data_IF_313609981200
#
_entry.id   IF_313609981200
#
_cell.length_a   1.000
_cell.length_b   1.000
_cell.length_c   1.000
_cell.angle_alpha   90.00
_cell.angle_beta   90.00
_cell.angle_gamma   90.00
#
_symmetry.space_group_name_H-M   'P 1'
#
loop_
_entity.id
_entity.type
_entity.pdbx_description
1 polymer ?
#
# COMPACT_ATOMS: atom_id res chain seq x y z
N UNK A 1 -59.31 2.54 -1.71
CA UNK A 1 -58.29 1.92 -2.78
C UNK A 1 -57.15 2.91 -2.66
N UNK A 2 -56.05 1.44 -2.41
CA UNK A 2 -55.06 1.92 -2.19
C UNK A 2 -54.16 2.20 -3.77
N UNK A 3 -53.47 2.89 -3.94
CA UNK A 3 -52.48 2.96 -5.12
C UNK A 3 -51.14 2.16 -4.45
N UNK A 4 -50.66 1.26 -4.85
CA UNK A 4 -49.57 0.33 -4.54
C UNK A 4 -47.87 1.05 -5.76
N UNK A 5 -47.51 2.22 -5.30
CA UNK A 5 -45.97 2.73 -5.31
C UNK A 5 -45.35 1.15 -5.56
N UNK A 6 -44.32 1.66 -7.02
CA UNK A 6 -43.94 0.31 -7.63
C UNK A 6 -42.09 0.39 -6.99
N UNK A 7 -41.41 -0.59 -6.18
CA UNK A 7 -39.95 -0.10 -5.37
C UNK A 7 -39.49 0.00 -6.93
N UNK A 8 -38.51 0.86 -6.39
CA UNK A 8 -37.08 1.90 -7.94
C UNK A 8 -36.13 0.10 -7.19
N UNK A 9 -35.09 0.40 -8.74
CA UNK A 9 -34.51 -0.73 -8.69
C UNK A 9 -33.12 -0.54 -8.15
N UNK A 10 -32.59 -1.49 -7.35
CA UNK A 10 -31.14 -1.00 -6.79
C UNK A 10 -30.08 -0.63 -7.69
N UNK A 11 -29.12 -0.16 -7.43
CA UNK A 11 -27.90 0.56 -8.54
C UNK A 11 -27.08 -1.04 -8.66
N UNK A 12 -27.16 -1.10 -10.00
CA UNK A 12 -26.50 -2.14 -10.37
C UNK A 12 -24.89 -1.68 -10.00
N UNK A 13 -24.49 -3.00 -9.64
CA UNK A 13 -23.21 -3.51 -9.56
C UNK A 13 -22.28 -2.98 -10.95
N UNK A 14 -21.41 -2.31 -10.90
CA UNK A 14 -20.78 -2.27 -12.41
C UNK A 14 -19.47 -3.14 -12.41
N UNK A 15 -19.84 -3.87 -12.89
CA UNK A 15 -18.84 -5.02 -13.49
C UNK A 15 -17.84 -4.33 -13.95
N UNK A 16 -16.62 -4.72 -13.65
CA UNK A 16 -15.55 -4.18 -14.81
C UNK A 16 -15.29 -5.01 -15.60
N UNK A 17 -15.35 -4.35 -16.74
CA UNK A 17 -15.05 -4.74 -17.74
C UNK A 17 -13.50 -4.54 -18.10
N UNK A 18 -13.23 -6.18 -17.53
CA UNK A 18 -11.94 -6.70 -18.09
C UNK A 18 -12.22 -7.27 -19.38
N UNK A 19 -10.75 -6.50 -20.00
CA UNK A 19 -11.14 -7.80 -21.08
C UNK A 19 -10.39 -8.78 -21.29
N UNK A 20 -11.04 -9.91 -20.89
CA UNK A 20 -10.96 -11.17 -20.94
C UNK A 20 -11.38 -11.80 -22.30
N UNK A 21 -10.39 -11.67 -22.97
CA UNK A 21 -11.00 -13.09 -24.16
C UNK A 21 -11.53 -14.13 -23.34
N UNK A 22 -12.83 -14.62 -23.40
CA UNK A 22 -13.39 -15.86 -22.56
C UNK A 22 -12.56 -17.07 -23.03
N UNK A 23 -11.27 -17.68 -22.39
CA UNK A 23 -10.68 -18.74 -22.55
C UNK A 23 -11.55 -19.75 -22.08
N UNK A 24 -12.23 -20.65 -22.78
CA UNK A 24 -13.00 -21.59 -23.03
C UNK A 24 -12.47 -22.50 -21.88
N UNK A 25 -13.08 -23.58 -21.06
CA UNK A 25 -12.56 -24.13 -19.67
C UNK A 25 -11.81 -25.47 -20.94
N UNK A 26 -10.07 -25.34 -20.68
CA UNK A 26 -9.33 -26.27 -21.08
C UNK A 26 -9.47 -27.50 -20.49
N UNK A 27 -9.83 -28.63 -21.26
CA UNK A 27 -10.29 -29.88 -20.66
C UNK A 27 -8.56 -30.65 -20.50
N UNK A 28 -8.49 -31.94 -19.24
CA UNK A 28 -6.90 -32.51 -18.89
C UNK A 28 -6.71 -32.66 -20.20
N UNK A 29 -6.96 -33.51 -21.32
CA UNK A 29 -6.72 -34.12 -22.48
C UNK A 29 -6.49 -32.91 -23.59
N UNK A 30 -6.83 -31.65 -23.65
CA UNK A 30 -6.22 -30.03 -24.26
C UNK A 30 -4.98 -29.94 -23.57
N UNK A 31 -4.85 -30.22 -22.19
CA UNK A 31 -3.76 -29.46 -21.15
C UNK A 31 -2.76 -30.79 -21.90
N UNK A 32 -3.03 -31.77 -21.57
CA UNK A 32 -1.95 -32.70 -21.71
C UNK A 32 -1.04 -32.87 -23.36
N UNK A 33 -2.43 -32.87 -24.15
CA UNK A 33 -1.52 -32.09 -25.73
C UNK A 33 -0.67 -31.43 -25.53
N UNK A 34 -1.00 -30.10 -24.95
CA UNK A 34 -0.04 -28.81 -24.78
C UNK A 34 1.34 -29.00 -24.12
N UNK A 35 1.18 -30.16 -23.38
CA UNK A 35 2.57 -30.88 -22.24
C UNK A 35 3.21 -31.43 -23.61
N UNK A 36 2.61 -32.02 -24.05
CA UNK A 36 2.99 -33.37 -25.33
C UNK A 36 3.94 -32.24 -26.38
N UNK A 37 3.60 -31.68 -26.82
CA UNK A 37 3.98 -30.68 -27.57
C UNK A 37 5.42 -29.96 -27.32
N UNK A 38 5.59 -29.85 -26.06
CA UNK A 38 6.61 -29.42 -25.18
C UNK A 38 7.81 -30.12 -24.63
N UNK A 39 7.42 -31.69 -24.80
CA UNK A 39 7.69 -32.43 -23.87
C UNK A 39 9.44 -32.25 -24.56
N UNK A 40 10.04 -32.37 -25.21
CA UNK A 40 11.47 -32.47 -25.73
C UNK A 40 12.05 -30.60 -25.04
N UNK A 41 11.51 -29.91 -24.61
CA UNK A 41 12.23 -28.37 -24.24
C UNK A 41 11.72 -28.91 -22.74
N UNK A 42 11.08 -29.76 -22.08
CA UNK A 42 10.89 -29.50 -21.02
C UNK A 42 11.31 -30.88 -20.54
N UNK A 43 11.91 -31.82 -21.13
CA UNK A 43 13.08 -32.56 -20.59
C UNK A 43 14.30 -32.25 -20.69
N UNK A 44 14.48 -31.16 -22.00
CA UNK A 44 15.72 -30.05 -21.78
C UNK A 44 16.38 -29.75 -20.58
N UNK A 45 15.10 -28.29 -20.09
CA UNK A 45 14.95 -27.88 -18.94
C UNK A 45 15.36 -28.48 -17.62
N UNK A 46 15.08 -29.71 -17.08
CA UNK A 46 15.61 -30.91 -16.42
C UNK A 46 16.59 -31.30 -16.52
N UNK A 47 17.41 -31.11 -17.52
CA UNK A 47 18.81 -32.18 -17.27
C UNK A 47 18.60 -33.63 -18.52
N UNK A 48 17.83 -33.46 -19.30
CA UNK A 48 17.57 -34.41 -20.02
C UNK A 48 16.83 -35.92 -19.65
N UNK A 49 16.00 -35.38 -18.47
CA UNK A 49 15.26 -36.77 -18.01
C UNK A 49 13.88 -36.35 -18.11
N UNK A 50 12.77 -36.79 -18.57
CA UNK A 50 11.55 -37.32 -18.90
C UNK A 50 10.56 -36.77 -17.27
N UNK A 51 9.61 -36.26 -17.24
CA UNK A 51 8.89 -36.48 -16.35
C UNK A 51 7.73 -37.96 -15.79
N UNK A 52 8.40 -38.80 -14.71
CA UNK A 52 8.12 -40.17 -15.21
C UNK A 52 6.57 -40.42 -15.10
N UNK A 53 5.61 -39.35 -14.46
CA UNK A 53 4.56 -39.80 -14.35
C UNK A 53 3.46 -39.38 -15.67
N UNK A 54 4.04 -38.16 -15.72
CA UNK A 54 3.72 -37.36 -16.93
C UNK A 54 3.85 -38.38 -18.54
N UNK A 55 4.65 -38.68 -18.33
CA UNK A 55 5.34 -39.83 -19.36
C UNK A 55 4.54 -41.22 -19.89
N UNK A 56 4.34 -41.18 -18.72
CA UNK A 56 2.85 -42.56 -18.53
C UNK A 56 1.86 -42.22 -19.15
N UNK A 57 1.21 -40.93 -18.82
CA UNK A 57 0.21 -40.55 -19.59
C UNK A 57 0.08 -40.03 -21.13
N UNK A 58 1.21 -39.52 -21.18
CA UNK A 58 1.96 -38.83 -22.33
C UNK A 58 1.35 -40.34 -23.50
N UNK A 59 2.25 -41.20 -23.29
CA UNK A 59 2.34 -42.32 -23.77
C UNK A 59 0.54 -43.01 -24.37
N UNK A 60 -0.16 -42.73 -23.60
CA UNK A 60 -1.73 -42.98 -23.50
C UNK A 60 -2.17 -41.91 -24.38
N UNK A 61 -1.88 -40.57 -25.10
CA UNK A 61 -2.86 -40.21 -25.84
C UNK A 61 -2.13 -40.57 -27.18
N UNK A 62 -3.91 -40.83 -27.30
CA UNK A 62 -3.71 -41.22 -28.78
C UNK A 62 -3.04 -40.02 -29.87
N UNK A 63 -2.82 -40.74 -31.29
CA UNK A 63 -2.01 -40.16 -32.10
C UNK A 63 -3.58 -39.19 -32.54
N UNK A 64 -2.67 -38.02 -33.44
CA UNK A 64 -3.77 -37.01 -34.08
C UNK A 64 -4.43 -38.20 -35.23
N UNK A 65 -3.77 -39.19 -35.94
CA UNK A 65 -4.67 -40.13 -36.45
C UNK A 65 -4.96 -40.47 -36.38
N UNK A 66 -5.47 -40.95 -35.13
CA UNK A 66 -5.83 -42.31 -33.98
C UNK A 66 -7.70 -42.13 -33.72
N UNK A 67 -7.71 -40.62 -33.75
CA UNK A 67 -9.03 -39.79 -33.22
C UNK A 67 -9.92 -39.36 -34.67
N UNK A 68 -11.08 -40.49 -34.50
CA UNK A 68 -12.45 -39.91 -35.20
C UNK A 68 -13.13 -38.79 -34.11
N UNK A 69 -13.81 -38.25 -35.13
CA UNK A 69 -14.46 -37.03 -34.88
C UNK A 69 -15.14 -37.24 -32.62
N UNK A 70 -15.55 -38.37 -32.49
CA UNK A 70 -16.58 -38.90 -31.92
C UNK A 70 -15.58 -39.85 -30.62
N UNK A 71 -14.46 -39.68 -30.59
CA UNK A 71 -13.75 -40.68 -29.86
C UNK A 71 -14.18 -40.05 -28.27
N UNK A 72 -14.44 -40.15 -27.04
CA UNK A 72 -14.35 -39.79 -25.73
C UNK A 72 -13.01 -40.56 -24.72
N UNK A 73 -11.86 -38.88 -25.24
CA UNK A 73 -10.70 -39.47 -24.58
C UNK A 73 -11.04 -38.80 -23.25
N UNK A 74 -10.86 -39.62 -21.46
CA UNK A 74 -11.52 -38.97 -20.73
C UNK A 74 -9.70 -39.26 -19.59
N UNK A 75 -8.83 -39.04 -19.48
CA UNK A 75 -7.70 -39.73 -18.55
C UNK A 75 -8.12 -39.57 -17.50
N UNK A 76 -8.34 -40.78 -16.74
CA UNK A 76 -8.65 -40.69 -15.06
C UNK A 76 -7.65 -39.16 -14.22
N UNK A 77 -8.59 -38.50 -13.85
CA UNK A 77 -8.10 -37.60 -12.81
C UNK A 77 -7.72 -37.88 -11.94
N UNK A 78 -6.51 -38.23 -11.37
CA UNK A 78 -5.54 -38.57 -10.28
C UNK A 78 -4.81 -37.65 -9.37
N UNK A 79 -4.62 -37.76 -8.32
CA UNK A 79 -3.64 -36.31 -7.49
C UNK A 79 -2.56 -36.55 -8.20
N UNK A 80 -1.81 -37.60 -8.67
CA UNK A 80 -0.60 -38.01 -8.94
C UNK A 80 -0.32 -37.03 -10.61
N UNK A 81 -1.52 -37.01 -11.77
CA UNK A 81 -1.34 -36.45 -12.54
C UNK A 81 -1.29 -34.88 -12.28
N UNK A 82 -2.30 -34.60 -11.22
CA UNK A 82 -1.93 -32.84 -11.19
C UNK A 82 -1.15 -32.23 -10.62
N UNK A 83 -0.29 -32.96 -9.72
CA UNK A 83 1.39 -33.12 -9.26
C UNK A 83 1.95 -33.41 -10.84
N UNK A 84 1.91 -34.29 -11.31
CA UNK A 84 3.19 -33.97 -12.72
C UNK A 84 2.42 -33.01 -13.70
N UNK A 85 1.07 -32.73 -13.57
CA UNK A 85 1.03 -31.38 -14.44
C UNK A 85 1.66 -30.07 -13.86
N UNK A 86 1.47 -29.87 -12.41
CA UNK A 86 2.01 -28.15 -11.38
C UNK A 86 3.55 -28.67 -12.08
N UNK A 87 4.40 -29.56 -11.40
CA UNK A 87 5.64 -30.18 -12.06
C UNK A 87 6.23 -29.75 -13.09
N UNK A 88 5.19 -30.13 -14.37
CA UNK A 88 5.56 -29.58 -15.58
C UNK A 88 5.57 -28.52 -15.86
N UNK A 89 4.31 -27.41 -15.52
CA UNK A 89 4.13 -26.25 -15.48
C UNK A 89 5.33 -25.44 -14.79
N UNK A 90 5.90 -25.51 -13.99
CA UNK A 90 7.39 -25.34 -12.97
C UNK A 90 8.72 -25.19 -13.92
N UNK A 91 8.89 -26.70 -14.87
CA UNK A 91 9.64 -26.67 -16.04
C UNK A 91 9.16 -25.38 -16.99
N UNK A 92 8.34 -25.52 -17.60
CA UNK A 92 7.45 -24.61 -18.62
C UNK A 92 8.37 -22.99 -18.31
N UNK A 93 7.53 -22.47 -16.94
CA UNK A 93 8.14 -21.27 -16.77
C UNK A 93 9.69 -20.80 -17.01
N UNK A 94 10.20 -22.06 -16.92
CA UNK A 94 11.27 -21.49 -17.32
C UNK A 94 12.19 -21.80 -18.98
N UNK A 95 11.24 -21.85 -19.72
CA UNK A 95 11.21 -22.49 -21.34
C UNK A 95 10.80 -21.15 -22.05
N UNK A 96 10.31 -20.20 -21.78
CA UNK A 96 10.26 -18.87 -22.61
C UNK A 96 8.52 -18.85 -22.77
N UNK A 97 7.96 -18.27 -23.78
CA UNK A 97 7.21 -17.49 -23.70
C UNK A 97 5.96 -18.86 -24.49
N UNK A 98 6.40 -19.47 -24.70
CA UNK A 98 5.43 -20.68 -25.01
C UNK A 98 5.56 -22.18 -23.91
N UNK A 99 6.16 -21.57 -22.60
CA UNK A 99 6.10 -22.39 -22.16
C UNK A 99 5.42 -21.68 -20.75
N UNK A 100 5.69 -20.17 -20.61
CA UNK A 100 4.54 -19.06 -19.97
C UNK A 100 3.05 -19.53 -19.91
N UNK A 101 2.45 -20.02 -21.75
CA UNK A 101 1.60 -20.17 -22.11
C UNK A 101 0.99 -21.58 -21.50
N UNK A 102 1.96 -22.44 -21.74
CA UNK A 102 1.64 -23.91 -21.39
C UNK A 102 1.55 -23.67 -19.56
N UNK A 103 2.25 -23.10 -18.73
CA UNK A 103 2.03 -23.05 -17.54
C UNK A 103 0.84 -22.67 -16.94
N UNK A 104 0.31 -21.17 -17.46
CA UNK A 104 -0.94 -20.66 -17.64
C UNK A 104 -2.08 -21.62 -18.12
N UNK A 105 -2.04 -22.39 -19.24
CA UNK A 105 -2.79 -23.57 -19.53
C UNK A 105 -3.21 -24.71 -18.53
N UNK A 106 -1.71 -25.17 -17.86
CA UNK A 106 -1.76 -25.68 -17.06
C UNK A 106 -2.39 -25.81 -15.60
N UNK A 107 -2.56 -24.25 -15.16
CA UNK A 107 -3.10 -23.43 -14.19
C UNK A 107 -4.40 -23.40 -14.34
N UNK A 108 -4.82 -23.35 -15.34
CA UNK A 108 -6.37 -23.07 -15.91
C UNK A 108 -7.32 -24.65 -15.52
N UNK A 109 -6.08 -25.30 -15.86
CA UNK A 109 -7.23 -26.88 -15.79
C UNK A 109 -6.59 -27.65 -14.00
N UNK A 110 -5.56 -27.09 -13.60
CA UNK A 110 -5.13 -28.09 -12.23
C UNK A 110 -6.76 -26.85 -11.16
N UNK A 111 -6.23 -25.81 -11.13
CA UNK A 111 -6.88 -24.93 -10.30
C UNK A 111 -8.49 -25.19 -9.99
N UNK A 112 -9.24 -25.42 -10.84
CA UNK A 112 -10.95 -25.72 -10.93
C UNK A 112 -11.16 -26.89 -10.22
N UNK A 113 -9.92 -27.95 -10.46
CA UNK A 113 -9.80 -29.18 -9.56
C UNK A 113 -9.89 -29.64 -8.45
N UNK A 114 -8.32 -28.54 -8.05
CA UNK A 114 -7.74 -28.70 -6.36
C UNK A 114 -7.28 -26.85 -6.29
N UNK A 115 -8.55 -26.22 -6.20
CA UNK A 115 -8.46 -24.82 -5.22
C UNK A 115 -8.03 -24.50 -4.58
N UNK A 116 -7.59 -25.35 -3.78
CA UNK A 116 -6.46 -24.82 -2.41
C UNK A 116 -5.10 -25.55 -2.68
N UNK A 117 -4.73 -26.01 -4.10
CA UNK A 117 -3.47 -26.26 -4.51
C UNK A 117 -2.23 -24.95 -4.09
N UNK A 118 -1.74 -24.80 -3.35
CA UNK A 118 -0.43 -23.74 -2.91
C UNK A 118 0.25 -23.86 -4.58
N UNK A 119 1.31 -25.20 -4.83
CA UNK A 119 1.85 -25.08 -6.28
C UNK A 119 1.51 -24.58 -6.81
N UNK A 120 0.32 -24.94 -7.64
CA UNK A 120 -0.61 -24.59 -8.42
C UNK A 120 -1.01 -22.97 -8.48
N UNK A 121 -1.04 -22.25 -7.28
CA UNK A 121 -1.60 -21.07 -7.11
C UNK A 121 0.08 -20.40 -7.35
N UNK A 122 1.25 -20.76 -6.92
CA UNK A 122 1.88 -20.19 -7.09
C UNK A 122 3.06 -20.65 -8.48
N UNK A 123 2.17 -22.04 -9.24
CA UNK A 123 2.72 -21.52 -10.42
C UNK A 123 1.95 -20.89 -11.70
N UNK A 124 0.80 -20.43 -11.18
CA UNK A 124 -0.37 -19.41 -11.56
C UNK A 124 0.51 -18.00 -11.22
N UNK A 125 1.18 -17.62 -10.41
CA UNK A 125 1.26 -16.10 -10.15
C UNK A 125 2.81 -15.98 -10.71
N UNK A 126 3.79 -17.24 -11.09
CA UNK A 126 5.35 -16.98 -11.51
C UNK A 126 4.51 -17.05 -13.04
N UNK A 127 3.74 -17.45 -13.44
CA UNK A 127 3.70 -17.26 -15.01
C UNK A 127 2.85 -16.13 -15.62
N UNK A 128 1.91 -15.75 -14.90
CA UNK A 128 1.59 -14.41 -14.75
C UNK A 128 2.43 -13.59 -14.60
N UNK A 129 2.94 -13.06 -13.80
CA UNK A 129 4.25 -12.54 -13.80
C UNK A 129 5.32 -12.48 -15.07
N UNK A 130 5.72 -13.58 -15.34
CA UNK A 130 6.82 -14.38 -16.93
C UNK A 130 6.17 -13.15 -18.06
N UNK A 131 4.56 -13.21 -18.28
CA UNK A 131 3.89 -12.56 -19.76
C UNK A 131 3.93 -11.34 -19.14
N UNK A 132 3.93 -10.77 -17.97
CA UNK A 132 3.97 -9.51 -17.54
C UNK A 132 2.80 -8.81 -17.17
N UNK A 133 1.88 -9.59 -16.73
CA UNK A 133 0.43 -9.55 -16.20
C UNK A 133 0.73 -9.33 -14.38
N UNK A 134 1.44 -8.19 -14.11
CA UNK A 134 1.40 -7.63 -12.95
C UNK A 134 0.15 -7.56 -11.91
N UNK A 135 -1.25 -7.51 -12.09
CA UNK A 135 -2.15 -7.14 -11.60
C UNK A 135 -2.87 -8.91 -11.60
N UNK A 136 -2.97 -9.45 -12.14
CA UNK A 136 -3.41 -10.69 -12.08
C UNK A 136 -1.87 -12.07 -11.16
N UNK A 137 -1.06 -11.38 -11.46
CA UNK A 137 0.22 -12.06 -10.23
C UNK A 137 0.12 -11.78 -9.29
N UNK A 138 -0.24 -10.84 -8.85
CA UNK A 138 -0.14 -9.90 -7.46
C UNK A 138 -1.85 -10.59 -7.07
N UNK A 139 -2.73 -10.75 -7.67
CA UNK A 139 -4.12 -11.93 -7.25
C UNK A 139 -3.84 -13.24 -6.73
N UNK A 140 -2.53 -13.98 -7.65
CA UNK A 140 -1.87 -15.00 -7.32
C UNK A 140 -1.05 -15.34 -6.29
N UNK A 141 -0.33 -14.08 -6.09
CA UNK A 141 0.52 -14.48 -4.75
C UNK A 141 -0.26 -14.23 -3.76
N UNK A 142 -0.73 -13.53 -3.48
CA UNK A 142 -2.05 -13.32 -2.48
C UNK A 142 -2.82 -14.78 -1.99
N UNK A 143 -3.43 -15.21 -3.09
CA UNK A 143 -4.00 -16.61 -2.46
C UNK A 143 -2.98 -17.20 -2.39
N UNK A 144 -1.31 -17.50 -2.28
CA UNK A 144 -0.56 -18.28 -2.25
C UNK A 144 -0.65 -17.93 -0.56
N UNK A 145 -0.46 -16.90 -0.12
CA UNK A 145 -0.34 -16.14 1.19
C UNK A 145 -1.14 -16.45 2.16
N UNK A 146 -2.63 -16.64 1.66
CA UNK A 146 -3.62 -17.30 2.82
C UNK A 146 -3.60 -18.27 2.96
N UNK A 147 -3.32 -19.34 1.55
CA UNK A 147 -3.46 -20.82 1.77
C UNK A 147 -1.95 -21.12 2.71
N UNK A 148 -0.75 -20.65 2.86
CA UNK A 148 0.24 -21.05 3.23
C UNK A 148 0.70 -20.22 4.79
N UNK A 149 0.56 -19.01 5.00
CA UNK A 149 0.89 -18.40 6.05
C UNK A 149 2.02 -17.69 6.27
N UNK A 150 2.63 -18.45 5.76
CA UNK A 150 4.36 -17.98 5.70
C UNK A 150 5.47 -18.38 4.13
N UNK A 151 4.69 -18.14 3.08
CA UNK A 151 5.37 -18.52 2.13
C UNK A 151 5.99 -17.42 1.81
N UNK A 152 7.36 -17.22 2.10
CA UNK A 152 8.33 -16.09 2.55
C UNK A 152 8.73 -15.72 0.58
N UNK A 153 8.27 -16.46 -0.42
CA UNK A 153 8.92 -15.97 -1.86
C UNK A 153 7.54 -15.21 -1.89
N UNK A 154 5.98 -15.47 -2.06
CA UNK A 154 4.83 -15.50 -2.31
C UNK A 154 5.08 -13.90 -1.78
N UNK A 155 5.05 -13.70 -0.68
CA UNK A 155 4.78 -12.49 0.60
C UNK A 155 5.76 -11.28 -0.58
N UNK A 156 7.14 -11.98 -0.18
CA UNK A 156 7.95 -11.21 -1.27
C UNK A 156 7.60 -10.70 -2.48
N UNK A 157 7.57 -11.35 -3.54
CA UNK A 157 6.83 -11.21 -4.83
C UNK A 157 5.12 -10.00 -4.77
N UNK A 158 4.68 -10.39 -4.02
CA UNK A 158 3.39 -9.66 -3.34
C UNK A 158 3.51 -8.43 -3.72
N UNK A 159 4.50 -8.00 -2.19
CA UNK A 159 4.58 -6.88 -2.15
C UNK A 159 5.70 -5.81 -2.92
N UNK A 160 6.67 -6.93 -3.74
CA UNK A 160 6.89 -6.31 -4.90
C UNK A 160 6.13 -5.49 -6.08
N UNK A 161 5.53 -6.52 -6.12
CA UNK A 161 3.95 -5.23 -6.90
C UNK A 161 3.44 -4.99 -6.75
N UNK A 162 2.79 -5.21 -5.18
CA UNK A 162 2.01 -3.81 -4.35
C UNK A 162 2.48 -2.90 -4.77
N UNK A 163 3.89 -2.31 -4.52
CA UNK A 163 4.77 -1.33 -4.56
C UNK A 163 4.98 -1.30 -6.13
N UNK A 164 4.57 -1.57 -7.26
CA UNK A 164 5.45 -1.07 -8.17
C UNK A 164 3.62 -1.04 -8.79
N UNK A 165 2.43 -1.26 -8.99
CA UNK A 165 1.40 -1.44 -9.47
C UNK A 165 0.78 0.33 -9.74
N UNK A 166 0.46 0.98 -8.63
CA UNK A 166 0.70 2.48 -8.80
C UNK A 166 1.37 3.12 -9.30
N UNK A 167 2.72 2.96 -9.73
CA UNK A 167 3.24 3.54 -11.00
C UNK A 167 3.42 3.14 -12.22
N UNK A 168 2.95 1.44 -12.45
CA UNK A 168 2.98 1.24 -13.50
C UNK A 168 1.32 1.59 -14.07
N UNK A 169 0.31 2.55 -13.31
CA UNK A 169 -0.80 3.09 -13.86
C UNK A 169 -0.99 4.44 -14.20
N UNK A 170 -0.02 5.07 -13.43
CA UNK A 170 0.41 6.53 -13.14
C UNK A 170 1.49 6.63 -14.92
N UNK A 171 2.10 5.52 -15.02
CA UNK A 171 2.93 5.82 -15.88
C UNK A 171 2.32 5.43 -17.50
N UNK A 172 1.08 4.54 -17.11
CA UNK A 172 0.32 3.99 -18.07
C UNK A 172 -0.57 5.25 -18.40
N UNK A 173 -0.98 5.81 -17.50
CA UNK A 173 -2.08 7.27 -17.79
C UNK A 173 -1.01 8.65 -18.83
N UNK A 174 0.25 8.34 -18.35
CA UNK A 174 0.97 9.54 -19.17
C UNK A 174 1.54 9.26 -20.66
N UNK A 175 1.34 7.70 -21.20
CA UNK A 175 2.04 7.21 -22.32
C UNK A 175 0.74 7.37 -23.23
N UNK A 176 0.82 7.92 -24.84
CA UNK A 176 -0.13 8.04 -25.35
C UNK A 176 -0.24 6.70 -26.20
N UNK A 177 -1.81 6.00 -25.90
CA UNK A 177 -2.19 5.05 -26.86
C UNK A 177 -1.74 3.59 -25.94
N UNK A 178 -1.92 4.23 -24.41
CA UNK A 178 -1.44 2.93 -23.38
C UNK A 178 -2.71 2.54 -22.93
N UNK A 179 -3.88 2.89 -23.31
CA UNK A 179 -5.55 2.28 -22.79
C UNK A 179 -5.33 0.58 -22.75
N UNK A 180 -4.48 0.35 -24.00
CA UNK A 180 -4.47 -1.65 -24.13
C UNK A 180 -3.00 -2.06 -23.18
N UNK A 181 -1.80 -1.36 -23.18
CA UNK A 181 -0.56 -1.85 -22.34
C UNK A 181 -1.25 -1.50 -20.66
N UNK A 182 -2.24 -0.97 -20.21
CA UNK A 182 -2.58 -1.16 -18.35
C UNK A 182 -2.69 -2.26 -17.93
N UNK A 183 -1.79 -3.11 -18.09
CA UNK A 183 -1.22 -4.19 -16.85
C UNK A 183 -0.45 -4.89 -17.40
N UNK A 184 0.24 -5.15 -19.32
CA UNK A 184 1.13 -5.44 -19.28
C UNK A 184 2.60 -4.94 -18.92
N UNK A 185 3.53 -5.53 -18.47
CA UNK A 185 4.18 -5.05 -18.11
C UNK A 185 5.70 -3.97 -19.61
N UNK A 186 6.02 -5.46 -20.12
CA UNK A 186 6.95 -5.49 -21.54
C UNK A 186 6.14 -4.49 -22.25
N UNK A 187 5.11 -4.49 -22.66
CA UNK A 187 4.02 -3.61 -23.83
C UNK A 187 4.36 -1.75 -23.09
N UNK A 188 4.08 -2.05 -21.65
CA UNK A 188 4.32 -0.73 -20.79
C UNK A 188 5.88 -0.06 -20.94
N UNK A 189 6.89 -0.70 -20.56
CA UNK A 189 8.33 -0.66 -20.96
C UNK A 189 8.58 0.28 -22.04
N UNK A 190 7.84 -0.59 -23.04
CA UNK A 190 8.27 -0.48 -24.67
C UNK A 190 7.58 0.43 -24.99
N UNK A 191 6.20 1.32 -24.37
CA UNK A 191 5.83 2.21 -24.87
C UNK A 191 6.57 3.45 -24.21
N UNK A 192 6.75 3.42 -22.95
CA UNK A 192 7.69 4.16 -22.01
C UNK A 192 9.16 4.78 -22.50
N UNK A 193 10.00 3.77 -23.20
CA UNK A 193 11.10 4.03 -23.83
C UNK A 193 10.74 4.75 -25.01
N UNK A 194 9.81 4.37 -26.25
CA UNK A 194 9.53 5.12 -27.31
C UNK A 194 9.27 6.34 -26.81
N UNK A 195 7.95 6.95 -26.15
CA UNK A 195 7.96 8.00 -25.72
C UNK A 195 9.55 8.99 -25.00
N UNK A 196 9.93 8.68 -24.68
CA UNK A 196 11.17 8.86 -24.33
C UNK A 196 12.06 9.78 -25.51
N UNK A 197 12.32 8.67 -26.24
CA UNK A 197 12.93 8.62 -27.45
C UNK A 197 12.49 9.75 -28.27
N UNK A 198 11.47 10.09 -28.49
CA UNK A 198 10.39 10.98 -29.52
C UNK A 198 10.90 12.24 -28.39
N UNK A 199 10.27 12.49 -27.20
CA UNK A 199 10.37 13.61 -26.92
C UNK A 199 12.34 13.96 -26.52
N UNK A 200 13.20 13.22 -26.29
CA UNK A 200 14.40 13.66 -26.71
C UNK A 200 14.83 13.94 -27.67
N UNK A 201 14.20 13.55 -29.24
CA UNK A 201 14.64 13.97 -30.38
C UNK A 201 13.71 15.16 -30.63
N UNK A 202 12.50 15.78 -30.46
CA UNK A 202 12.02 17.41 -30.65
C UNK A 202 12.86 18.31 -29.59
N UNK A 203 13.15 19.32 -30.09
CA UNK A 203 13.52 20.04 -29.49
C UNK A 203 13.23 21.38 -29.80
N UNK A 204 12.76 22.31 -28.68
CA UNK A 204 13.05 21.92 -27.00
C UNK A 204 12.18 21.89 -26.44
N UNK A 205 12.78 20.68 -25.43
CA UNK A 205 11.84 20.01 -24.44
C UNK A 205 11.53 21.02 -23.27
N UNK A 206 10.44 21.77 -23.70
CA UNK A 206 9.71 22.03 -22.21
C UNK A 206 8.76 21.20 -21.72
N UNK A 207 8.84 20.17 -21.80
CA UNK A 207 7.87 18.95 -21.15
C UNK A 207 8.03 18.60 -19.42
N UNK A 208 7.32 19.36 -18.73
CA UNK A 208 7.65 18.83 -17.35
C UNK A 208 6.97 17.17 -17.02
N UNK A 209 6.40 16.85 -18.07
CA UNK A 209 5.91 15.46 -18.33
C UNK A 209 7.33 14.23 -18.55
N UNK A 210 8.43 14.75 -19.06
CA UNK A 210 9.63 13.85 -19.46
C UNK A 210 9.95 13.32 -17.80
N UNK A 211 10.80 14.17 -17.51
CA UNK A 211 11.36 13.80 -16.33
C UNK A 211 10.47 12.78 -14.94
N UNK A 212 8.85 13.22 -15.51
CA UNK A 212 8.02 11.97 -14.62
C UNK A 212 7.71 10.96 -14.97
N UNK A 213 7.71 10.70 -16.97
CA UNK A 213 7.66 9.32 -17.34
C UNK A 213 9.41 8.75 -17.14
N UNK A 214 10.21 9.44 -16.65
CA UNK A 214 11.31 8.35 -16.55
C UNK A 214 11.42 8.27 -15.05
N UNK A 215 10.83 9.32 -14.04
CA UNK A 215 11.02 8.53 -12.59
C UNK A 215 9.99 7.42 -12.48
N UNK A 216 8.58 7.34 -13.52
CA UNK A 216 7.72 6.30 -13.12
C UNK A 216 8.47 4.97 -13.60
N UNK A 217 8.75 4.96 -14.84
CA UNK A 217 9.60 4.02 -15.43
C UNK A 217 10.58 3.36 -14.59
N UNK A 218 11.32 4.33 -13.99
CA UNK A 218 12.62 3.65 -12.98
C UNK A 218 12.22 3.15 -11.79
N UNK A 219 11.22 3.84 -11.18
CA UNK A 219 10.45 3.40 -10.21
C UNK A 219 9.47 2.15 -10.02
N UNK A 220 8.74 1.82 -11.17
CA UNK A 220 8.53 1.02 -11.24
C UNK A 220 8.97 -0.35 -11.42
N UNK A 221 9.93 -0.28 -12.24
CA UNK A 221 11.47 -1.57 -12.94
C UNK A 221 12.13 -1.46 -11.17
N UNK A 222 12.22 -0.62 -10.51
CA UNK A 222 13.20 -0.72 -9.31
C UNK A 222 12.06 -1.59 -8.38
N UNK A 223 10.99 -1.53 -8.33
CA UNK A 223 9.75 -2.04 -6.85
C UNK A 223 9.64 -3.26 -7.84
N UNK A 224 9.15 -3.48 -8.56
CA UNK A 224 9.00 -4.95 -9.37
C UNK A 224 9.84 -6.27 -9.29
N UNK A 225 11.46 -5.53 -9.69
CA UNK A 225 12.58 -6.55 -9.57
C UNK A 225 12.93 -6.49 -8.28
N UNK A 226 12.68 -5.84 -7.35
CA UNK A 226 13.43 -5.56 -5.88
C UNK A 226 12.09 -5.95 -4.95
N UNK A 227 12.05 -6.72 -4.58
CA UNK A 227 10.87 -5.85 -3.18
C UNK A 227 11.47 -4.98 -2.44
N UNK A 228 10.54 -4.42 -1.78
CA UNK A 228 11.11 -3.08 -0.56
C UNK A 228 12.02 -4.13 0.16
N UNK A 229 13.39 -3.84 0.25
CA UNK A 229 14.19 -4.08 1.86
C UNK A 229 13.46 -3.11 2.55
N UNK A 230 12.49 -4.03 3.50
CA UNK A 230 12.56 -3.09 4.49
C UNK A 230 13.77 -2.67 5.10
N UNK A 231 13.56 -1.30 5.07
CA UNK A 231 14.98 -0.46 5.48
C UNK A 231 15.75 -0.75 6.75
N UNK A 232 16.85 -1.04 6.69
CA UNK A 232 17.15 -1.60 7.98
C UNK A 232 17.76 -0.25 8.53
N UNK A 233 17.67 0.71 8.50
CA UNK A 233 18.04 1.59 9.00
C UNK A 233 16.93 2.19 10.23
N UNK A 234 15.69 1.63 9.98
CA UNK A 234 14.19 1.67 10.57
C UNK A 234 13.77 0.32 11.41
N UNK A 235 14.60 -0.30 11.71
CA UNK A 235 13.94 -1.34 13.02
C UNK A 235 13.10 -2.26 12.36
N UNK A 236 12.36 -2.16 11.32
CA UNK A 236 11.13 -3.03 11.31
C UNK A 236 9.80 -1.89 11.36
N UNK A 237 9.88 -0.25 11.78
CA UNK A 237 9.00 0.90 11.98
C UNK A 237 8.23 0.69 10.41
N UNK A 238 6.85 0.14 10.71
CA UNK A 238 6.28 0.62 9.56
C UNK A 238 5.92 2.18 8.87
N UNK A 239 5.90 2.01 7.50
CA UNK A 239 5.11 3.14 6.83
C UNK A 239 4.00 3.40 7.00
N UNK A 240 3.43 4.82 7.06
CA UNK A 240 1.97 5.18 6.63
C UNK A 240 1.80 6.40 5.78
N UNK A 241 1.23 5.57 4.84
CA UNK A 241 0.62 6.88 3.96
C UNK A 241 -0.75 7.91 4.95
N UNK A 242 -1.18 8.90 4.04
CA UNK A 242 -2.61 9.49 4.30
C UNK A 242 -3.47 8.25 4.99
N UNK A 243 -3.84 7.43 4.21
CA UNK A 243 -4.91 6.36 3.37
C UNK A 243 -4.61 5.36 5.31
N UNK A 244 -3.39 5.29 5.14
CA UNK A 244 -2.73 4.55 6.37
C UNK A 244 -3.14 4.63 7.57
N UNK A 245 -2.83 6.15 7.62
CA UNK A 245 -3.35 6.72 9.17
C UNK A 245 -4.79 7.08 9.23
N UNK A 246 -5.60 7.04 7.97
CA UNK A 246 -6.73 7.54 8.11
C UNK A 246 -7.52 6.35 8.72
N UNK A 247 -7.45 5.05 8.15
CA UNK A 247 -8.19 3.69 8.45
C UNK A 247 -7.37 3.16 9.85
N UNK A 248 -6.06 3.76 10.34
CA UNK A 248 -6.39 3.65 12.02
C UNK A 248 -7.04 4.05 13.17
N UNK A 249 -7.23 5.68 12.32
CA UNK A 249 -8.24 6.33 13.66
C UNK A 249 -9.76 7.00 13.42
N UNK A 250 -10.04 5.69 12.31
CA UNK A 250 -11.20 5.76 11.94
C UNK A 250 -11.90 4.99 13.05
N UNK A 251 -13.28 5.54 12.90
CA UNK A 251 -14.37 5.58 14.36
C UNK A 251 -13.94 5.04 15.57
N UNK A 252 -12.31 6.03 16.32
CA UNK A 252 -12.22 5.78 17.50
C UNK A 252 -12.02 7.59 17.75
N UNK A 253 -12.24 7.54 19.03
CA UNK A 253 -12.12 8.73 19.48
C UNK A 253 -10.95 9.15 19.77
N UNK A 254 -10.49 10.37 20.02
CA UNK A 254 -8.76 10.69 19.66
C UNK A 254 -9.11 12.08 20.84
N UNK A 255 -8.05 12.66 21.64
CA UNK A 255 -7.87 13.72 22.41
C UNK A 255 -6.53 13.98 21.97
N UNK A 256 -6.41 15.62 21.79
CA UNK A 256 -4.99 15.80 21.49
C UNK A 256 -3.96 16.39 22.70
N UNK A 257 -3.32 16.37 23.27
CA UNK A 257 -2.82 16.89 24.35
C UNK A 257 -2.14 18.58 24.43
N UNK A 258 -2.35 19.45 24.81
CA UNK A 258 -2.02 20.12 24.55
C UNK A 258 -0.23 20.52 25.61
N UNK A 259 0.81 20.87 25.53
CA UNK A 259 1.72 21.32 26.41
C UNK A 259 1.95 22.66 27.07
N UNK A 260 1.05 22.87 28.52
CA UNK A 260 0.64 24.15 28.63
C UNK A 260 0.34 23.65 30.50
N UNK A 261 0.11 24.76 30.92
CA UNK A 261 0.70 25.06 32.67
C UNK A 261 -1.44 24.40 32.85
N UNK A 262 -2.32 25.07 31.86
CA UNK A 262 -3.72 24.34 32.43
C UNK A 262 -4.08 22.60 32.33
N UNK A 263 -2.78 22.26 31.70
CA UNK A 263 -2.69 20.08 31.50
C UNK A 263 -1.82 20.54 33.03
N UNK A 264 -0.79 20.84 33.51
CA UNK A 264 -0.44 20.57 34.34
C UNK A 264 -1.14 20.57 36.13
N UNK A 265 -1.72 21.68 35.91
CA UNK A 265 -2.53 22.31 37.18
C UNK A 265 -4.15 21.81 36.80
N UNK A 266 -4.79 20.64 35.94
CA UNK A 266 -5.74 20.17 35.87
C UNK A 266 -6.45 19.16 36.44
N UNK A 267 -5.64 17.78 36.83
CA UNK A 267 -6.07 16.33 36.92
C UNK A 267 -6.68 16.03 35.85
N UNK A 268 -6.40 16.30 34.52
CA UNK A 268 -6.74 15.93 33.64
C UNK A 268 -6.57 14.23 33.36
N UNK A 269 -5.64 13.31 33.69
CA UNK A 269 -5.28 11.90 33.81
C UNK A 269 -5.92 11.34 33.23
N UNK A 270 -6.86 10.67 34.23
CA UNK A 270 -7.97 9.54 33.53
C UNK A 270 -9.06 10.00 32.30
N UNK A 271 -9.83 11.41 32.39
CA UNK A 271 -10.13 11.89 31.27
C UNK A 271 -8.88 11.49 29.67
N UNK A 272 -8.03 12.28 30.12
CA UNK A 272 -6.93 12.17 28.86
C UNK A 272 -6.83 10.17 28.11
N UNK A 273 -6.92 9.54 29.62
CA UNK A 273 -6.47 7.84 29.15
C UNK A 273 -7.88 7.19 28.88
N UNK A 274 -8.93 7.84 28.63
CA UNK A 274 -10.29 7.66 28.58
C UNK A 274 -10.32 7.60 27.10
N UNK A 275 -9.81 8.10 26.06
CA UNK A 275 -9.80 7.66 25.14
C UNK A 275 -8.93 6.52 24.61
N UNK A 276 -9.72 6.45 22.75
CA UNK A 276 -9.05 5.38 21.96
C UNK A 276 -7.90 5.67 21.69
N UNK A 277 -7.59 6.98 21.41
CA UNK A 277 -6.07 7.22 21.06
C UNK A 277 -5.56 8.77 21.71
N UNK A 278 -4.29 8.71 22.38
CA UNK A 278 -3.82 9.80 22.80
C UNK A 278 -2.76 10.57 21.95
N UNK A 279 -2.94 11.45 21.69
CA UNK A 279 -1.85 12.49 20.86
C UNK A 279 -1.16 13.00 21.15
N UNK A 280 0.46 13.55 21.24
CA UNK A 280 0.81 14.28 22.29
C UNK A 280 2.50 15.24 21.36
N UNK A 281 2.60 16.19 21.80
CA UNK A 281 3.48 17.10 21.00
C UNK A 281 5.17 17.18 21.73
N UNK A 282 6.11 16.63 20.83
CA UNK A 282 7.25 17.07 20.69
C UNK A 282 8.05 16.89 22.18
N UNK A 283 7.82 17.48 23.33
CA UNK A 283 8.31 17.59 24.49
C UNK A 283 7.51 17.32 25.56
N UNK A 284 6.57 16.89 25.53
CA UNK A 284 5.28 16.54 26.59
C UNK A 284 6.17 15.86 27.52
N UNK A 285 5.49 16.05 28.86
CA UNK A 285 5.48 15.06 29.98
C UNK A 285 4.76 14.15 30.51
N UNK A 286 4.99 12.77 30.94
CA UNK A 286 4.14 11.95 31.43
C UNK A 286 4.01 12.24 32.93
N UNK A 287 2.99 12.50 33.49
CA UNK A 287 2.72 13.08 35.08
C UNK A 287 1.51 11.92 35.24
N UNK A 288 0.95 10.50 35.68
CA UNK A 288 -0.19 9.94 35.43
C UNK A 288 -1.41 11.40 35.97
N UNK A 289 -1.27 11.76 36.99
CA UNK A 289 -2.50 12.95 37.11
C UNK A 289 -2.78 13.84 36.68
N UNK A 290 -1.89 14.46 35.95
CA UNK A 290 -1.87 15.67 35.63
C UNK A 290 -2.22 15.60 33.85
N UNK A 291 -1.53 14.66 33.61
CA UNK A 291 -1.20 14.57 31.90
C UNK A 291 -1.83 13.26 31.60
N UNK A 292 -2.17 12.30 32.21
CA UNK A 292 -2.53 10.97 31.95
C UNK A 292 -1.30 9.76 31.73
N UNK A 293 -1.11 8.98 31.52
CA UNK A 293 -0.03 7.44 31.09
C UNK A 293 0.17 7.37 29.68
N UNK A 294 -0.83 7.67 28.83
CA UNK A 294 -0.85 6.86 27.53
C UNK A 294 -0.43 7.79 26.74
N UNK A 295 0.71 7.78 25.28
CA UNK A 295 0.45 8.03 24.07
C UNK A 295 0.57 7.21 22.83
N UNK A 296 -0.39 7.16 22.22
CA UNK A 296 -0.82 6.52 20.86
C UNK A 296 -0.09 7.14 20.11
N UNK A 297 0.16 8.66 19.55
CA UNK A 297 0.15 9.07 18.40
C UNK A 297 1.36 10.17 19.05
N UNK A 298 2.54 10.26 18.46
CA UNK A 298 3.36 11.48 19.17
C UNK A 298 3.58 11.78 17.71
N UNK A 299 3.89 13.66 17.78
CA UNK A 299 3.82 14.56 16.58
C UNK A 299 5.17 15.25 17.09
N UNK A 300 5.98 15.14 16.23
CA UNK A 300 6.95 15.87 16.40
C UNK A 300 7.84 16.82 15.15
N UNK A 301 8.32 18.07 15.25
CA UNK A 301 8.98 18.57 13.76
C UNK A 301 10.22 17.71 14.01
N UNK A 302 10.78 17.08 12.54
CA UNK A 302 12.09 16.76 12.19
C UNK A 302 13.26 17.23 12.77
N UNK A 303 13.44 18.65 13.34
CA UNK A 303 14.54 19.21 13.95
C UNK A 303 14.42 19.06 15.27
N UNK A 304 13.56 18.92 16.11
CA UNK A 304 13.02 18.95 17.43
C UNK A 304 13.56 17.62 17.81
N UNK A 305 14.54 17.64 19.14
CA UNK A 305 14.96 16.07 19.26
C UNK A 305 13.87 15.33 20.57
N UNK A 306 13.47 16.32 21.48
CA UNK A 306 12.57 15.45 22.55
C UNK A 306 11.64 14.20 21.91
N UNK A 307 11.76 13.49 23.08
CA UNK A 307 10.94 12.06 22.80
C UNK A 307 11.17 11.52 21.51
N UNK A 308 11.84 10.95 21.06
CA UNK A 308 12.72 10.34 19.94
C UNK A 308 12.66 8.94 20.67
N UNK A 309 12.89 8.58 21.51
CA UNK A 309 13.49 7.35 22.13
C UNK A 309 12.18 6.78 22.69
N UNK A 310 11.40 7.89 23.27
CA UNK A 310 10.00 7.35 23.87
C UNK A 310 8.96 6.06 23.11
N UNK A 311 8.71 4.75 23.53
CA UNK A 311 8.21 4.40 22.82
C UNK A 311 6.60 4.54 22.74
N UNK A 312 6.16 4.49 21.26
CA UNK A 312 4.96 5.15 20.44
C UNK A 312 4.17 4.38 19.58
N UNK A 313 2.81 4.33 19.53
CA UNK A 313 2.13 3.18 18.62
C UNK A 313 2.86 4.11 17.11
N UNK A 314 2.41 5.36 16.76
CA UNK A 314 2.81 5.92 15.56
C UNK A 314 3.52 7.41 15.99
N UNK A 315 5.16 7.81 15.50
CA UNK A 315 5.42 8.81 14.81
C UNK A 315 5.26 9.51 14.08
N UNK A 316 4.30 10.83 13.94
CA UNK A 316 4.46 11.70 12.98
C UNK A 316 5.40 12.51 13.18
N UNK A 317 6.22 12.56 11.88
CA UNK A 317 7.35 13.67 11.74
C UNK A 317 7.11 14.48 10.51
N UNK A 318 6.95 16.10 11.39
CA UNK A 318 6.83 16.72 10.96
C UNK A 318 7.83 17.62 9.69
N UNK A 319 7.70 18.37 8.68
CA UNK A 319 8.42 18.65 7.97
C UNK A 319 8.70 19.17 6.47
N UNK A 320 8.58 20.80 6.10
CA UNK A 320 7.93 21.54 4.98
C UNK A 320 9.01 21.13 4.12
N UNK A 321 10.23 21.24 4.10
CA UNK A 321 11.53 20.82 3.42
C UNK A 321 11.68 19.22 3.34
N UNK A 322 11.15 18.39 2.03
CA UNK A 322 11.77 17.13 2.05
C UNK A 322 13.09 16.36 1.78
N UNK A 323 13.55 17.25 1.36
CA UNK A 323 14.94 16.65 1.43
C UNK A 323 15.49 16.73 2.98
N UNK A 324 15.84 17.62 3.83
CA UNK A 324 16.09 18.14 5.16
C UNK A 324 15.51 17.21 6.24
N UNK A 325 13.95 16.68 5.73
CA UNK A 325 13.23 15.70 6.36
C UNK A 325 13.74 14.34 6.15
N UNK A 326 13.68 13.88 5.01
CA UNK A 326 14.62 12.69 4.84
C UNK A 326 15.74 12.16 5.60
N UNK A 327 16.59 13.27 5.42
CA UNK A 327 17.84 13.29 6.20
C UNK A 327 17.84 13.10 7.48
N UNK A 328 16.96 13.95 8.18
CA UNK A 328 16.79 13.84 9.70
C UNK A 328 15.56 12.78 10.49
N UNK A 329 15.24 12.29 9.96
CA UNK A 329 14.31 10.68 9.68
C UNK A 329 15.42 9.59 9.88
N UNK A 330 16.45 9.42 8.60
CA UNK A 330 17.00 8.67 8.85
C UNK A 330 18.43 8.62 10.03
N UNK A 331 18.45 9.58 10.54
CA UNK A 331 19.45 10.14 11.49
C UNK A 331 18.64 9.63 12.73
N UNK A 332 17.50 10.05 12.58
CA UNK A 332 16.70 10.15 14.31
C UNK A 332 15.71 9.28 14.86
N UNK A 333 15.10 8.47 13.82
CA UNK A 333 14.51 7.72 14.13
C UNK A 333 15.21 6.45 15.26
N UNK A 334 14.68 6.16 16.18
CA UNK A 334 15.31 5.00 17.20
C UNK A 334 14.62 3.72 16.72
N UNK A 335 15.09 2.81 16.13
CA UNK A 335 14.56 1.42 16.18
C UNK A 335 13.81 0.74 17.49
N UNK A 336 12.66 0.31 17.38
CA UNK A 336 11.73 0.09 18.09
C UNK A 336 11.05 0.81 19.19
N UNK A 337 11.07 2.44 19.17
CA UNK A 337 10.40 2.98 19.64
C UNK A 337 9.14 3.91 19.20
N UNK A 338 9.03 3.33 18.16
CA UNK A 338 7.91 3.35 17.15
C UNK A 338 7.43 2.29 16.41
N UNK A 339 5.89 1.71 16.20
CA UNK A 339 5.98 0.73 15.56
C UNK A 339 5.59 1.37 13.93
N UNK A 340 5.11 2.34 13.95
CA UNK A 340 5.26 3.31 12.68
C UNK A 340 5.18 4.70 12.41
N UNK A 341 5.79 5.10 11.55
CA UNK A 341 5.72 6.18 11.18
C UNK A 341 5.25 7.00 9.68
N UNK A 342 5.19 8.14 9.77
CA UNK A 342 4.66 8.50 8.67
C UNK A 342 5.44 8.92 7.74
N UNK A 343 4.84 8.88 6.11
CA UNK A 343 5.87 8.79 5.07
C UNK A 343 5.82 10.24 5.13
N UNK A 344 6.18 10.45 3.52
CA UNK A 344 6.36 12.00 2.90
C UNK A 344 5.02 13.03 2.84
N UNK A 345 4.47 11.86 2.49
CA UNK A 345 2.90 12.85 2.37
C UNK A 345 2.05 13.46 3.23
N UNK A 346 2.36 13.19 4.72
CA UNK A 346 2.46 13.25 5.87
C UNK A 346 3.48 14.14 6.64
N UNK A 347 4.03 14.75 5.74
CA UNK A 347 5.21 15.83 6.61
C UNK A 347 4.40 17.06 6.74
N UNK A 348 4.03 18.00 5.86
CA UNK A 348 2.95 18.65 5.90
C UNK A 348 2.16 19.20 5.67
N UNK A 349 1.24 18.19 6.85
CA UNK A 349 -0.63 18.34 6.55
C UNK A 349 -1.34 19.62 5.96
N UNK A 350 -0.81 21.01 5.86
CA UNK A 350 -1.86 21.93 5.75
C UNK A 350 -0.68 22.46 4.29
N UNK A 351 -0.02 22.51 4.19
CA UNK A 351 0.56 22.94 2.63
C UNK A 351 0.71 21.70 2.17
N UNK A 352 0.96 20.31 2.09
CA UNK A 352 0.96 19.59 1.36
C UNK A 352 -0.54 18.68 0.97
N UNK A 353 -1.03 18.38 1.57
CA UNK A 353 -2.49 17.97 1.79
C UNK A 353 -3.61 19.04 1.62
N UNK A 354 -3.61 20.12 2.25
CA UNK A 354 -4.78 21.26 2.22
C UNK A 354 -4.45 22.07 0.90
N UNK A 355 -2.91 22.01 0.27
CA UNK A 355 -2.44 23.05 -0.53
C UNK A 355 -2.75 24.50 0.06
N UNK A 356 -2.82 25.06 1.24
CA UNK A 356 -2.85 26.34 1.60
C UNK A 356 -1.35 26.81 1.79
N UNK A 357 -1.52 27.73 0.94
CA UNK A 357 -0.40 28.68 0.45
C UNK A 357 -0.46 29.88 1.55
N UNK A 358 0.78 30.44 1.20
CA UNK A 358 1.22 31.43 2.19
C UNK A 358 0.54 32.90 2.44
N UNK A 359 -0.51 33.13 0.93
CA UNK A 359 -1.10 33.57 1.03
C UNK A 359 -2.90 33.33 1.84
N UNK A 360 -3.37 32.48 2.11
CA UNK A 360 -4.14 31.76 3.11
C UNK A 360 -3.78 31.32 4.66
N UNK A 361 -2.77 30.96 4.59
CA UNK A 361 -2.27 30.74 6.19
C UNK A 361 -0.38 31.61 6.37
N UNK A 362 -0.65 32.47 6.67
CA UNK A 362 0.76 33.46 6.26
C UNK A 362 2.00 32.74 7.23
N UNK A 363 1.20 32.47 8.51
CA UNK A 363 2.83 32.02 9.26
C UNK A 363 3.11 30.54 9.52
N UNK A 364 4.38 29.96 9.36
CA UNK A 364 4.53 28.90 9.87
C UNK A 364 3.68 27.56 10.78
N UNK A 365 2.68 26.87 10.29
CA UNK A 365 2.28 26.42 11.11
C UNK A 365 2.72 25.23 11.99
N UNK A 366 2.02 25.27 13.13
CA UNK A 366 3.08 24.80 14.69
C UNK A 366 2.60 23.24 14.49
N UNK A 367 3.63 22.27 15.01
CA UNK A 367 3.14 20.68 15.17
C UNK A 367 1.24 20.34 15.63
N UNK A 368 1.43 21.18 16.67
CA UNK A 368 0.04 20.98 17.15
C UNK A 368 -1.17 21.35 16.07
N UNK A 369 -0.80 22.87 15.56
CA UNK A 369 -1.94 22.77 14.42
C UNK A 369 -2.06 21.92 12.81
N UNK A 370 -0.81 21.82 12.77
CA UNK A 370 -0.89 20.72 11.37
C UNK A 370 -1.19 19.05 12.02
N UNK A 371 -1.50 18.79 13.00
CA UNK A 371 -2.00 17.50 13.55
C UNK A 371 -3.07 17.65 13.61
N UNK A 372 -3.94 19.19 14.27
CA UNK A 372 -5.19 19.60 14.34
C UNK A 372 -6.06 19.51 13.14
N UNK A 373 -5.05 20.37 12.32
CA UNK A 373 -6.05 20.45 10.67
C UNK A 373 -5.89 19.03 10.12
N UNK A 374 -4.96 17.86 10.44
CA UNK A 374 -4.50 16.80 9.59
C UNK A 374 -5.92 15.74 9.86
N UNK A 375 -6.23 15.75 11.25
CA UNK A 375 -7.12 14.77 12.12
C UNK A 375 -8.51 15.17 11.77
N UNK A 376 -8.59 16.71 11.55
CA UNK A 376 -10.10 17.27 11.51
C UNK A 376 -10.36 17.14 9.90
N UNK A 377 -9.43 17.63 9.33
CA UNK A 377 -9.62 16.99 7.59
C UNK A 377 -9.82 15.91 7.08
N UNK A 378 -9.23 14.58 7.94
CA UNK A 378 -9.63 13.03 7.64
C UNK A 378 -11.10 12.91 7.87
N UNK A 379 -11.29 13.34 8.69
CA UNK A 379 -13.20 13.47 9.13
C UNK A 379 -13.50 12.17 9.66
N UNK A 380 -13.08 11.51 10.23
CA UNK A 380 -13.30 9.55 10.49
C UNK A 380 -13.28 9.36 11.85
N UNK A 381 -12.68 10.35 12.71
CA UNK A 381 -12.99 10.19 14.60
C UNK A 381 -14.17 10.87 14.73
N UNK A 382 -15.10 10.23 15.44
CA UNK A 382 -16.68 9.84 15.68
C UNK A 382 -16.63 11.39 17.51
N UNK A 383 -15.41 11.38 17.78
CA UNK A 383 -15.20 12.38 18.71
C UNK A 383 -13.51 12.96 18.37
N UNK A 384 -13.55 14.36 18.48
CA UNK A 384 -12.11 14.99 18.48
C UNK A 384 -12.23 16.43 19.54
N UNK A 385 -11.19 15.73 20.91
CA UNK A 385 -11.24 16.89 21.74
C UNK A 385 -9.62 17.24 21.81
N UNK A 386 -9.33 18.43 21.75
CA UNK A 386 -8.66 19.34 22.11
C UNK A 386 -8.46 19.44 23.81
N UNK A 387 -7.35 19.05 24.25
CA UNK A 387 -7.33 19.18 26.00
C UNK A 387 -6.10 19.78 26.52
N UNK A 388 -5.98 20.99 26.85
CA UNK A 388 -5.43 22.03 27.57
C UNK A 388 -5.43 23.41 26.73
N UNK A 389 -6.14 23.19 25.30
CA UNK A 389 -5.37 24.42 24.80
C UNK A 389 -5.99 25.87 24.87
N UNK A 390 -4.68 26.25 25.30
CA UNK A 390 -4.98 27.25 26.01
C UNK A 390 -4.42 28.91 25.29
N UNK A 391 -3.83 27.97 24.47
CA UNK A 391 -3.04 29.31 23.33
C UNK A 391 -2.06 30.36 24.28
N UNK A 392 -1.13 29.68 24.63
CA UNK A 392 -0.27 30.28 25.88
C UNK A 392 -0.52 30.92 26.75
N UNK A 393 -1.77 31.35 27.00
CA UNK A 393 -2.38 32.12 28.22
C UNK A 393 -1.59 31.28 29.42
N UNK A 394 -1.05 30.10 29.94
CA UNK A 394 -0.03 29.40 30.64
C UNK A 394 1.15 29.31 30.27
N UNK A 395 2.09 29.33 31.07
CA UNK A 395 3.50 28.94 30.31
C UNK A 395 3.58 27.40 30.25
N UNK A 396 4.53 26.89 29.54
CA UNK A 396 4.55 25.73 28.56
C UNK A 396 4.93 24.64 29.76
N UNK A 397 4.23 23.63 29.36
CA UNK A 397 4.84 22.32 30.42
C UNK A 397 5.17 21.31 29.47
N UNK A 398 6.38 21.01 30.03
CA UNK A 398 7.54 20.75 28.79
C UNK A 398 8.44 20.18 29.57
N UNK A 399 9.21 18.92 28.70
CA UNK A 399 10.12 18.80 29.33
C UNK A 399 11.23 19.76 29.73
N UNK A 400 12.43 20.17 30.79
CA UNK A 400 13.23 21.16 31.28
C UNK A 400 14.09 21.49 30.22
N UNK A 401 14.63 20.76 29.70
CA UNK A 401 15.42 21.00 27.78
C UNK A 401 14.57 21.52 27.43
N UNK A 402 13.21 21.28 26.78
CA UNK A 402 13.05 22.21 25.96
C UNK A 402 12.37 23.59 26.63
N UNK A 403 12.50 23.87 27.88
CA UNK A 403 12.16 25.29 28.05
C UNK A 403 12.63 26.40 27.07
N UNK A 404 13.97 26.21 27.16
CA UNK A 404 14.64 27.42 26.27
C UNK A 404 13.97 27.52 24.72
N UNK A 405 13.81 26.51 24.13
CA UNK A 405 12.82 26.10 22.66
C UNK A 405 11.69 27.74 22.61
N UNK A 406 11.97 28.45 21.65
CA UNK A 406 10.58 29.55 21.57
C UNK A 406 9.32 29.06 21.01
N UNK A 407 8.38 29.13 21.75
CA UNK A 407 7.21 29.18 21.16
C UNK A 407 6.58 29.88 19.82
N UNK A 408 5.31 29.77 19.28
CA UNK A 408 5.07 30.10 18.11
C UNK A 408 4.88 31.58 18.17
N UNK A 409 4.65 32.56 17.74
CA UNK A 409 4.31 34.01 17.47
C UNK A 409 2.87 34.20 18.23
N UNK A 410 2.95 35.09 18.86
CA UNK A 410 1.31 35.44 19.13
C UNK A 410 0.29 35.74 17.65
N UNK A 411 0.60 36.27 16.53
CA UNK A 411 0.21 35.87 15.36
C UNK A 411 -0.15 34.75 14.72
N UNK A 412 0.79 33.80 14.73
CA UNK A 412 0.14 32.56 14.43
C UNK A 412 -0.37 31.52 15.80
N UNK A 413 -0.47 31.74 16.66
CA UNK A 413 -1.12 31.28 17.77
C UNK A 413 -2.36 31.42 17.50
N UNK A 414 -2.79 33.23 17.29
CA UNK A 414 -4.06 34.28 17.32
C UNK A 414 -5.17 33.30 15.93
N UNK A 415 -4.34 33.15 14.73
CA UNK A 415 -5.09 32.38 13.82
C UNK A 415 -5.49 31.17 14.14
N UNK A 416 -4.06 30.90 14.88
CA UNK A 416 -4.47 28.85 15.19
C UNK A 416 -6.31 28.96 15.93
N UNK A 417 -5.77 30.06 17.06
CA UNK A 417 -7.30 29.95 18.22
C UNK A 417 -8.42 30.13 17.38
N UNK A 418 -8.70 31.48 16.35
CA UNK A 418 -9.47 31.63 15.52
C UNK A 418 -10.16 30.77 14.64
N UNK A 419 -9.26 29.64 13.97
CA UNK A 419 -9.52 28.67 13.33
C UNK A 419 -9.98 27.18 14.13
N UNK A 420 -9.35 27.06 15.28
CA UNK A 420 -10.01 26.07 16.37
C UNK A 420 -11.66 26.54 16.97
N UNK A 421 -11.46 27.76 17.56
CA UNK A 421 -12.76 28.08 18.07
C UNK A 421 -14.24 28.51 16.84
N UNK A 422 -13.84 28.66 16.04
CA UNK A 422 -14.87 28.66 14.09
C UNK A 422 -15.48 27.17 14.71
N UNK A 423 -14.37 26.03 14.73
CA UNK A 423 -14.76 24.75 14.67
C UNK A 423 -15.26 24.26 15.99
N UNK A 424 -15.26 24.59 17.19
CA UNK A 424 -15.55 24.33 18.40
C UNK A 424 -17.06 23.72 18.33
N UNK A 425 -17.83 22.96 18.51
CA UNK A 425 -19.06 22.52 19.15
C UNK A 425 -19.70 22.49 20.84
N UNK A 426 -18.16 22.60 21.23
CA UNK A 426 -18.29 22.99 22.58
C UNK A 426 -17.31 23.12 23.61
N UNK A 427 -17.09 23.92 24.30
CA UNK A 427 -15.90 24.51 25.49
C UNK A 427 -16.26 24.41 26.82
N UNK A 428 -15.46 23.15 27.38
CA UNK A 428 -15.61 23.23 28.65
C UNK A 428 -14.52 23.22 29.45
N UNK A 429 -14.11 24.23 30.49
CA UNK A 429 -13.09 24.49 30.98
C UNK A 429 -11.65 24.15 30.03
N UNK A 430 -10.62 22.61 30.55
CA UNK A 430 -9.73 22.80 29.37
C UNK A 430 -9.90 22.31 27.83
N UNK A 431 -11.20 21.67 28.37
CA UNK A 431 -11.67 20.70 26.75
C UNK A 431 -12.58 21.67 25.77
N UNK A 432 -11.88 21.57 24.66
CA UNK A 432 -12.55 22.03 23.49
C UNK A 432 -12.72 20.87 22.65
N UNK A 433 -14.11 20.58 22.14
CA UNK A 433 -14.39 19.57 21.36
C UNK A 433 -14.72 20.23 20.28
N UNK A 434 -14.64 19.38 19.16
CA UNK A 434 -14.55 19.84 17.79
C UNK A 434 -15.71 19.05 16.97
N UNK A 435 -15.99 17.89 17.65
CA UNK A 435 -16.93 16.95 17.28
C UNK A 435 -17.62 16.04 18.08
#
# INVERSE_FOLDING_TARGET
MAAKGKPEPAPEKAESTASGVPWAPVTVVECLRACARMCGTLTAVRGGSPHPELAKHLIHLPSPDELGPDTPVSPAVTDDLLDALVAAGEAAVAAGEEGHRLALTITETVLPLRKESRPAWRLRARALEAVGDSAAALTAYDRCVELAGHDVHARTRAAALRAALPEQRALAALLPGADSTAGNVPALEAAALRHIDEQLAAAPADSATLPRVIALYADQRRHRLRAPIPDPTYGGTGWLDLGGLRNRISGRSICLVANSGTVRDGSLGELIDSYDLVLRFTSYVIEPAATGTRTDIHVTGHRKVFNWDRPVTTRLVLGDNAAAWRTDIRARLVPGAQRHTGDESLRAPVRGIGRLGADTWPHPPTCSFEAMWLIDFLDVSPRLDLIGFDFHQTSPYRLPDAIPVPVASAEANSSQKAWVMERARNVAGPVISLR
#
